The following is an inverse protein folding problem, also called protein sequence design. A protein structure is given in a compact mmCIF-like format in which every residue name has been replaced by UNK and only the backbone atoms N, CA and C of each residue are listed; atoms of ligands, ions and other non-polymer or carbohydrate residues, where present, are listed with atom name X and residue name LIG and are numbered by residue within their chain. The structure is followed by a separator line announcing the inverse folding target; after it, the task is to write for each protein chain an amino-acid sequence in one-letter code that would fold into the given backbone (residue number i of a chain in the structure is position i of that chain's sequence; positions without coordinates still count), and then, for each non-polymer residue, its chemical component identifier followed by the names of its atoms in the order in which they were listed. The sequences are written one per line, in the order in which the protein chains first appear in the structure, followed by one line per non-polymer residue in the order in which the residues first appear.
data_IF_920574783887
#
_entry.id   IF_920574783887
#
_cell.length_a   1.000
_cell.length_b   1.000
_cell.length_c   1.000
_cell.angle_alpha   90.00
_cell.angle_beta   90.00
_cell.angle_gamma   90.00
#
_symmetry.space_group_name_H-M   'P 1'
#
loop_
_entity.id
_entity.type
_entity.pdbx_description
1 polymer ?
#
# COMPACT_ATOMS: atom_id res chain seq x y z
N UNK A 1 11.98 -20.26 16.39
CA UNK A 1 11.52 -19.39 15.24
C UNK A 1 10.66 -20.06 14.26
N UNK A 2 10.86 -20.82 13.50
CA UNK A 2 9.93 -21.30 12.14
C UNK A 2 8.34 -21.46 12.68
N UNK A 3 8.16 -22.16 13.85
CA UNK A 3 7.24 -22.58 14.22
C UNK A 3 6.59 -21.39 14.70
N UNK A 4 7.01 -20.29 15.43
CA UNK A 4 6.53 -19.11 15.76
C UNK A 4 6.02 -18.75 14.33
N UNK A 5 6.89 -18.22 13.14
CA UNK A 5 6.74 -17.40 11.99
C UNK A 5 5.21 -18.47 11.33
N UNK A 6 5.20 -19.78 11.12
CA UNK A 6 4.29 -20.55 10.38
C UNK A 6 2.71 -20.18 11.45
N UNK A 7 2.70 -19.85 12.40
CA UNK A 7 1.67 -19.91 13.37
C UNK A 7 1.30 -18.44 13.34
N UNK A 8 1.99 -17.24 13.21
CA UNK A 8 1.65 -16.17 12.78
C UNK A 8 1.17 -15.86 11.36
N UNK A 9 1.57 -16.23 10.23
CA UNK A 9 1.24 -16.45 8.83
C UNK A 9 0.17 -16.93 8.86
N UNK A 10 -0.26 -18.24 9.41
CA UNK A 10 -1.50 -18.60 9.62
C UNK A 10 -3.01 -18.07 9.91
N UNK A 11 -2.41 -17.13 11.04
CA UNK A 11 -3.33 -16.58 12.04
C UNK A 11 -3.60 -15.29 11.41
N UNK A 12 -2.16 -14.35 10.29
CA UNK A 12 -2.88 -13.27 9.58
C UNK A 12 -3.60 -14.20 8.41
N UNK A 13 -3.39 -14.93 7.52
CA UNK A 13 -4.40 -15.47 6.45
C UNK A 13 -5.72 -15.64 7.10
N UNK A 14 -6.10 -16.21 7.91
CA UNK A 14 -6.99 -16.18 8.57
C UNK A 14 -8.08 -14.70 9.48
N UNK A 15 -7.24 -13.72 9.21
CA UNK A 15 -8.07 -12.37 9.70
C UNK A 15 -8.90 -12.07 8.61
N UNK A 16 -9.88 -11.61 8.68
CA UNK A 16 -10.75 -11.02 7.42
C UNK A 16 -10.20 -9.69 6.95
N UNK A 17 -9.83 -9.03 7.79
CA UNK A 17 -8.71 -7.77 7.55
C UNK A 17 -7.73 -7.49 6.27
N UNK A 18 -7.59 -8.38 6.22
CA UNK A 18 -6.61 -9.11 4.98
C UNK A 18 -7.10 -8.97 3.83
N UNK A 19 -8.23 -9.98 3.73
CA UNK A 19 -9.12 -9.66 2.53
C UNK A 19 -10.18 -8.81 2.41
N UNK A 20 -10.51 -8.15 3.28
CA UNK A 20 -10.94 -6.79 3.07
C UNK A 20 -10.29 -5.77 2.52
N UNK A 21 -9.10 -5.64 2.59
CA UNK A 21 -8.03 -4.71 2.49
C UNK A 21 -7.58 -4.91 0.49
N UNK A 22 -7.90 -6.52 0.70
CA UNK A 22 -7.67 -6.57 -1.00
C UNK A 22 -8.77 -6.44 -1.34
N UNK A 23 -9.76 -6.64 -0.98
CA UNK A 23 -10.89 -5.98 -1.37
C UNK A 23 -11.10 -4.40 -1.71
N UNK A 24 -10.68 -3.98 -1.09
CA UNK A 24 -10.74 -2.34 -1.30
C UNK A 24 -9.54 -2.16 -2.23
N UNK A 25 -8.82 -2.52 -2.28
CA UNK A 25 -7.64 -2.45 -3.56
C UNK A 25 -8.00 -2.71 -4.82
N UNK A 26 -8.78 -3.72 -4.88
CA UNK A 26 -9.55 -3.74 -6.43
C UNK A 26 -10.70 -2.98 -6.78
N UNK A 27 -10.77 -2.56 -5.39
CA UNK A 27 -12.37 -1.52 -5.72
C UNK A 27 -11.78 -0.42 -6.32
N UNK A 28 -10.76 0.20 -5.64
CA UNK A 28 -9.54 1.24 -6.31
C UNK A 28 -9.69 1.36 -7.47
N UNK A 29 -8.85 -0.11 -7.99
CA UNK A 29 -8.59 -0.06 -9.31
C UNK A 29 -9.25 -0.20 -10.04
N UNK A 30 -10.56 -0.68 -10.16
CA UNK A 30 -11.62 -0.38 -10.58
C UNK A 30 -12.28 0.25 -10.64
N UNK A 31 -12.14 1.39 -9.96
CA UNK A 31 -12.60 2.48 -10.04
C UNK A 31 -11.91 3.27 -10.97
N UNK A 32 -10.61 3.50 -10.46
CA UNK A 32 -9.29 4.17 -11.65
C UNK A 32 -9.44 4.13 -13.39
N UNK A 33 -9.28 2.57 -13.16
CA UNK A 33 -9.65 1.72 -14.54
C UNK A 33 -10.61 2.22 -15.30
N UNK A 34 -11.56 2.44 -14.57
CA UNK A 34 -13.30 2.53 -15.16
C UNK A 34 -13.26 3.94 -15.64
N UNK A 35 -12.47 4.70 -14.88
CA UNK A 35 -12.62 6.62 -14.81
C UNK A 35 -12.10 6.63 -16.42
N UNK A 36 -10.80 5.79 -16.53
CA UNK A 36 -9.93 6.06 -17.67
C UNK A 36 -10.20 5.72 -18.86
N UNK A 37 -10.87 4.72 -19.12
CA UNK A 37 -11.53 3.90 -19.85
C UNK A 37 -13.11 4.77 -20.45
N UNK A 38 -13.86 5.49 -19.24
CA UNK A 38 -14.93 5.90 -20.04
C UNK A 38 -14.20 7.62 -20.06
N UNK A 39 -13.31 8.37 -20.10
CA UNK A 39 -12.75 9.67 -20.41
C UNK A 39 -12.15 9.19 -21.68
N UNK A 40 -11.18 7.67 -22.02
CA UNK A 40 -10.88 7.73 -23.13
C UNK A 40 -11.66 7.26 -24.26
N UNK A 41 -12.86 6.85 -24.09
CA UNK A 41 -14.00 6.14 -25.18
C UNK A 41 -14.98 7.60 -25.52
N UNK A 42 -14.61 8.12 -26.63
CA UNK A 42 -15.85 8.99 -26.32
C UNK A 42 -16.94 9.05 -26.86
N UNK A 43 -17.46 7.75 -27.19
CA UNK A 43 -18.79 7.95 -26.94
C UNK A 43 -19.52 7.20 -25.38
N UNK A 44 -18.63 6.97 -24.75
CA UNK A 44 -18.96 6.93 -22.89
C UNK A 44 -18.87 7.98 -22.58
N UNK A 45 -17.80 8.83 -23.16
CA UNK A 45 -17.68 10.51 -22.72
C UNK A 45 -18.96 11.13 -22.31
N UNK A 46 -19.20 10.96 -24.01
CA UNK A 46 -20.91 11.82 -24.50
C UNK A 46 -21.55 11.24 -23.51
N UNK A 47 -22.11 10.05 -23.34
CA UNK A 47 -22.90 9.32 -22.00
C UNK A 47 -22.90 9.95 -20.98
N UNK A 48 -21.62 9.73 -20.33
CA UNK A 48 -21.70 10.41 -18.67
C UNK A 48 -21.11 12.12 -18.74
N UNK A 49 -21.53 12.72 -19.64
CA UNK A 49 -22.21 14.27 -19.89
C UNK A 49 -23.19 14.06 -19.53
N UNK A 50 -24.13 13.56 -20.50
CA UNK A 50 -25.60 13.09 -20.25
C UNK A 50 -25.69 12.53 -19.17
N UNK A 51 -25.25 12.10 -18.29
CA UNK A 51 -25.62 11.59 -17.07
C UNK A 51 -25.22 12.74 -16.23
N UNK A 52 -24.72 13.71 -16.91
CA UNK A 52 -24.46 14.67 -15.50
C UNK A 52 -22.81 15.22 -15.09
N UNK A 53 -21.92 14.33 -15.36
CA UNK A 53 -21.08 13.93 -15.13
C UNK A 53 -20.13 15.47 -15.42
N UNK A 54 -19.35 16.06 -14.96
CA UNK A 54 -18.09 16.90 -15.70
C UNK A 54 -17.63 16.60 -15.85
N UNK A 55 -16.55 16.36 -17.09
CA UNK A 55 -15.05 16.19 -18.02
C UNK A 55 -14.46 17.14 -18.07
N UNK A 56 -13.49 17.41 -17.50
CA UNK A 56 -12.66 18.45 -17.47
C UNK A 56 -11.80 18.57 -18.65
N UNK A 57 -11.63 19.50 -19.37
CA UNK A 57 -9.79 18.94 -20.05
C UNK A 57 -8.69 18.20 -19.65
N UNK A 58 -8.99 18.47 -17.93
CA UNK A 58 -7.54 18.07 -17.12
C UNK A 58 -7.68 16.04 -17.22
N UNK A 59 -8.63 15.89 -17.17
CA UNK A 59 -9.48 14.77 -17.29
C UNK A 59 -8.80 14.16 -18.48
N UNK A 60 -9.15 14.77 -19.78
CA UNK A 60 -9.01 14.57 -21.23
C UNK A 60 -7.47 14.54 -21.27
N UNK A 61 -6.84 15.26 -20.73
CA UNK A 61 -5.23 15.12 -20.77
C UNK A 61 -4.37 14.17 -20.23
N UNK A 62 -5.39 13.96 -18.67
CA UNK A 62 -4.76 12.67 -17.72
C UNK A 62 -4.91 11.47 -18.64
N UNK A 63 -6.30 11.22 -18.97
CA UNK A 63 -6.48 9.94 -19.99
C UNK A 63 -5.66 9.81 -21.42
N UNK A 64 -4.85 10.60 -21.84
CA UNK A 64 -4.36 10.23 -22.90
C UNK A 64 -2.76 10.43 -22.22
N UNK A 65 -2.49 10.76 -21.49
CA UNK A 65 -1.10 10.90 -20.56
C UNK A 65 -0.81 9.22 -20.31
N UNK A 66 -1.99 8.94 -19.60
CA UNK A 66 -2.05 7.32 -19.13
C UNK A 66 -2.16 6.08 -20.50
N UNK A 67 -2.53 6.64 -21.73
CA UNK A 67 -2.46 5.39 -22.82
C UNK A 67 -1.31 5.57 -22.73
N UNK A 68 -0.37 6.70 -23.16
CA UNK A 68 1.11 6.81 -23.54
C UNK A 68 2.13 6.36 -22.59
N UNK A 69 1.68 5.96 -21.23
CA UNK A 69 2.68 5.63 -20.23
C UNK A 69 2.42 4.50 -20.80
N UNK A 70 3.73 3.65 -19.92
CA UNK A 70 3.65 1.69 -19.94
C UNK A 70 3.11 1.36 -18.56
N UNK A 71 3.09 0.06 -18.36
CA UNK A 71 2.41 -0.45 -17.45
C UNK A 71 3.31 -0.70 -16.64
N UNK A 72 4.83 -0.21 -16.70
CA UNK A 72 5.51 -0.42 -15.39
C UNK A 72 5.44 1.06 -14.92
N UNK A 73 5.08 1.91 -15.61
CA UNK A 73 4.81 3.30 -15.00
C UNK A 73 3.66 3.86 -14.30
N UNK A 74 2.94 3.23 -14.83
CA UNK A 74 1.32 3.42 -13.95
C UNK A 74 2.11 2.81 -12.46
N UNK A 75 2.55 1.28 -12.38
CA UNK A 75 2.85 0.83 -11.57
C UNK A 75 3.64 1.43 -10.78
N UNK A 76 4.69 1.58 -11.25
CA UNK A 76 5.60 2.71 -10.40
C UNK A 76 4.66 4.41 -9.67
N UNK A 77 4.06 4.92 -10.37
CA UNK A 77 3.29 5.87 -9.87
C UNK A 77 2.55 5.32 -8.92
N UNK A 78 1.80 4.10 -8.84
CA UNK A 78 1.05 3.66 -7.73
C UNK A 78 1.37 3.44 -6.51
N UNK A 79 3.09 3.19 -6.22
CA UNK A 79 3.63 2.49 -5.46
C UNK A 79 4.37 3.67 -4.80
N UNK A 80 4.77 4.70 -5.54
CA UNK A 80 5.59 5.93 -5.17
C UNK A 80 5.21 7.06 -4.79
N UNK A 81 3.69 7.32 -6.08
CA UNK A 81 3.21 8.89 -5.82
C UNK A 81 2.06 8.45 -5.61
N UNK A 82 1.39 7.94 -5.30
CA UNK A 82 0.08 7.66 -4.92
C UNK A 82 -0.57 7.70 -3.57
N UNK A 83 0.70 7.44 -2.72
CA UNK A 83 0.21 7.46 -1.41
C UNK A 83 -0.95 6.12 -0.91
N UNK A 84 -1.36 5.56 -1.62
CA UNK A 84 -2.37 4.40 -1.36
C UNK A 84 -2.16 3.67 -0.94
N UNK A 85 -1.08 2.82 -1.29
CA UNK A 85 -0.51 1.44 -1.43
C UNK A 85 0.16 1.52 0.12
N UNK A 86 0.80 2.30 0.63
CA UNK A 86 1.62 2.52 1.82
C UNK A 86 0.62 2.86 2.62
N UNK A 87 -0.67 4.15 2.85
CA UNK A 87 -1.43 3.87 3.85
C UNK A 87 -2.07 2.52 3.47
N UNK A 88 -2.58 1.80 2.72
CA UNK A 88 -3.45 0.99 3.43
C UNK A 88 -2.42 -0.45 3.85
N UNK A 89 -1.39 -0.37 3.51
CA UNK A 89 -0.46 -1.56 4.10
C UNK A 89 0.11 -1.03 5.50
N UNK A 90 -0.22 0.27 5.59
CA UNK A 90 0.23 0.70 7.14
C UNK A 90 -0.79 0.63 8.31
N UNK A 91 -1.89 0.31 7.58
CA UNK A 91 -3.47 0.56 8.41
C UNK A 91 -3.71 -1.07 8.38
N UNK A 92 -3.51 -2.17 7.49
CA UNK A 92 -3.09 -3.69 7.93
C UNK A 92 -2.51 -3.99 8.85
N UNK A 93 -1.15 -3.81 8.92
CA UNK A 93 0.60 -3.79 9.57
C UNK A 93 -0.34 -3.18 11.12
N UNK A 94 -0.71 -2.28 11.20
CA UNK A 94 -1.21 -2.07 12.64
C UNK A 94 -2.06 -2.75 13.16
N UNK A 95 -3.38 -3.16 12.60
CA UNK A 95 -4.14 -4.01 12.78
C UNK A 95 -3.74 -5.40 13.62
N UNK A 96 -2.81 -5.92 12.21
CA UNK A 96 -2.13 -7.36 12.43
C UNK A 96 -0.92 -7.19 13.76
N UNK A 97 -0.08 -6.12 13.61
CA UNK A 97 0.65 -5.99 15.24
C UNK A 97 -0.51 -5.98 16.43
N UNK A 98 -1.41 -4.64 16.56
CA UNK A 98 -1.54 -4.57 17.64
C UNK A 98 -2.82 -5.44 18.57
N UNK A 99 -3.06 -6.50 17.29
CA UNK A 99 -4.37 -7.44 17.65
C UNK A 99 -3.62 -8.78 18.77
N UNK A 100 -2.12 -8.55 18.41
CA UNK A 100 -1.76 -9.32 19.71
C UNK A 100 -1.81 -8.79 20.92
N UNK A 101 -1.98 -7.59 21.28
CA UNK A 101 -1.76 -6.61 22.47
C UNK A 101 -3.20 -7.08 22.88
N UNK A 102 -4.44 -6.38 22.51
CA UNK A 102 -5.57 -6.06 22.31
C UNK A 102 -6.04 -7.52 22.38
N UNK A 103 -5.83 -8.66 22.40
CA UNK A 103 -6.04 -9.66 22.24
C UNK A 103 -5.66 -10.93 23.62
N UNK A 104 -4.47 -9.83 24.24
CA UNK A 104 -3.59 -10.40 25.49
C UNK A 104 -2.93 -11.87 25.00
N UNK A 105 -2.55 -12.30 23.67
CA UNK A 105 -2.27 -13.06 23.09
C UNK A 105 -0.59 -13.14 23.51
N UNK A 106 0.29 -11.73 23.20
CA UNK A 106 1.68 -11.28 23.86
C UNK A 106 1.85 -11.89 24.91
N UNK A 107 1.24 -12.07 25.77
CA UNK A 107 0.97 -12.31 27.49
C UNK A 107 1.20 -13.96 27.10
N UNK A 108 0.56 -14.50 26.93
CA UNK A 108 1.01 -16.00 26.74
C UNK A 108 1.82 -16.68 25.67
N UNK A 109 2.39 -15.62 24.57
CA UNK A 109 3.67 -16.02 24.06
C UNK A 109 4.80 -15.68 25.04
N UNK A 110 4.90 -14.99 25.57
CA UNK A 110 6.01 -14.22 26.58
C UNK A 110 5.90 -15.75 27.85
N UNK A 111 5.42 -16.43 28.06
CA UNK A 111 5.28 -17.14 28.73
C UNK A 111 6.16 -18.40 28.34
N UNK A 112 6.19 -18.55 26.71
CA UNK A 112 6.37 -20.05 26.28
C UNK A 112 7.62 -19.71 25.80
N UNK A 113 7.89 -18.59 25.07
CA UNK A 113 8.90 -17.82 24.93
C UNK A 113 9.67 -16.89 25.02
N UNK A 114 10.89 -16.99 26.37
CA UNK A 114 11.08 -16.06 27.01
C UNK A 114 12.27 -14.80 26.42
N UNK A 115 12.50 -15.15 24.86
CA UNK A 115 13.58 -14.58 24.25
C UNK A 115 12.47 -13.50 23.24
N UNK A 116 12.32 -12.11 23.88
CA UNK A 116 11.69 -11.34 22.90
C UNK A 116 11.97 -10.85 21.95
N UNK A 117 13.10 -11.07 21.41
CA UNK A 117 13.92 -11.30 19.90
C UNK A 117 13.29 -11.86 19.27
N UNK A 118 13.17 -13.13 19.17
CA UNK A 118 12.13 -14.25 18.36
C UNK A 118 11.32 -13.69 17.63
N UNK A 119 10.32 -13.00 19.24
CA UNK A 119 8.85 -12.80 18.77
C UNK A 119 8.86 -11.07 17.92
N UNK A 120 10.38 -10.29 17.75
CA UNK A 120 9.87 -9.37 17.21
C UNK A 120 10.62 -9.46 15.86
N UNK A 121 11.49 -10.52 15.68
CA UNK A 121 11.88 -10.73 14.56
C UNK A 121 10.98 -11.68 13.64
N UNK A 122 10.05 -13.00 14.29
CA UNK A 122 9.01 -13.40 13.76
C UNK A 122 7.87 -12.41 13.35
N UNK A 123 7.70 -11.63 13.78
CA UNK A 123 6.55 -10.38 13.83
C UNK A 123 7.15 -9.36 12.30
N UNK A 124 8.41 -9.06 12.41
CA UNK A 124 8.65 -8.04 11.46
C UNK A 124 8.99 -9.04 10.08
N UNK A 125 9.44 -10.53 10.15
CA UNK A 125 9.26 -11.45 9.09
C UNK A 125 7.96 -11.65 8.35
N UNK A 126 7.20 -11.74 9.25
CA UNK A 126 5.36 -11.84 8.72
C UNK A 126 4.70 -10.72 8.16
N UNK A 127 5.26 -9.50 8.64
CA UNK A 127 4.65 -8.12 7.63
C UNK A 127 6.04 -7.89 6.48
N UNK A 128 6.80 -8.51 6.55
CA UNK A 128 7.47 -8.70 5.22
C UNK A 128 6.87 -9.09 4.15
N UNK A 129 6.48 -10.74 4.40
CA UNK A 129 5.50 -11.63 3.54
C UNK A 129 4.08 -10.77 3.08
N UNK A 130 3.76 -10.33 4.05
CA UNK A 130 2.28 -9.58 3.43
C UNK A 130 3.04 -8.37 2.99
N UNK A 131 3.60 -7.82 3.46
CA UNK A 131 3.71 -6.58 2.28
C UNK A 131 4.40 -7.16 1.01
N UNK A 132 5.21 -8.14 0.76
CA UNK A 132 4.96 -8.64 -0.16
C UNK A 132 3.83 -9.00 -1.21
N UNK A 133 3.38 -9.98 -0.48
CA UNK A 133 1.92 -10.33 -0.47
C UNK A 133 0.89 -9.08 -1.49
N UNK A 134 0.63 -8.34 -0.98
CA UNK A 134 -0.32 -6.82 -1.50
C UNK A 134 0.70 -6.67 -2.29
N UNK A 135 2.02 -6.79 -2.83
CA UNK A 135 2.54 -5.43 -3.69
C UNK A 135 2.23 -7.03 -5.15
N UNK A 136 2.37 -8.36 -4.94
CA UNK A 136 2.22 -9.23 -6.36
C UNK A 136 0.81 -8.97 -5.75
N UNK A 137 0.01 -8.90 -5.12
CA UNK A 137 -1.33 -9.03 -5.64
C UNK A 137 -1.59 -8.36 -6.47
N UNK A 138 -1.46 -6.55 -6.27
CA UNK A 138 -1.17 -5.38 -6.37
C UNK A 138 -0.72 -5.36 -8.01
N UNK A 139 0.49 -5.83 -8.55
CA UNK A 139 1.02 -6.08 -9.66
C UNK A 139 0.53 -7.36 -10.35
N UNK A 140 0.08 -8.24 -9.98
CA UNK A 140 -1.22 -9.00 -10.64
C UNK A 140 -2.51 -8.51 -11.19
N UNK A 141 -3.10 -8.10 -10.07
CA UNK A 141 -4.10 -7.38 -10.48
C UNK A 141 -4.22 -6.04 -11.68
N UNK A 142 -3.53 -5.20 -11.65
CA UNK A 142 -3.49 -4.24 -12.41
C UNK A 142 -2.82 -4.78 -13.70
N UNK A 143 -1.85 -5.56 -14.01
CA UNK A 143 -1.52 -6.34 -15.24
C UNK A 143 -2.62 -7.14 -15.81
N UNK A 144 -3.70 -8.10 -15.05
CA UNK A 144 -5.04 -8.39 -15.85
C UNK A 144 -6.07 -7.35 -15.81
N UNK A 145 -5.97 -6.37 -15.34
CA UNK A 145 -7.03 -4.96 -15.98
C UNK A 145 -6.74 -4.40 -16.93
N UNK A 146 -5.73 -4.12 -17.01
CA UNK A 146 -4.51 -3.33 -18.55
C UNK A 146 -6.31 -3.64 -19.47
N UNK A 147 -5.49 -5.56 -19.85
CA UNK A 147 -6.48 -6.06 -20.95
C UNK A 147 -7.71 -6.15 -20.60
N UNK A 148 -8.52 -6.03 -19.49
CA UNK A 148 -9.66 -6.30 -19.38
C UNK A 148 -10.34 -4.99 -19.45
N UNK A 149 -9.52 -3.76 -19.21
CA UNK A 149 -10.27 -2.73 -19.41
C UNK A 149 -9.91 -2.48 -21.31
N UNK A 150 -9.04 -3.21 -22.11
CA UNK A 150 -8.96 -2.64 -23.38
C UNK A 150 -7.96 -1.91 -23.91
N UNK A 151 -6.74 -1.78 -22.80
CA UNK A 151 -6.18 -0.97 -23.01
C UNK A 151 -4.85 -1.94 -23.48
N UNK A 152 -3.41 -1.11 -24.23
CA UNK A 152 -3.04 -2.51 -25.00
C UNK A 152 -1.41 -1.42 -25.02
N UNK A 153 -1.53 -1.17 -23.49
CA UNK A 153 0.05 -0.07 -23.24
C UNK A 153 1.40 -1.52 -22.80
N UNK A 154 2.20 -1.22 -23.67
CA UNK A 154 3.33 -1.97 -23.51
C UNK A 154 3.90 -2.33 -22.13
N UNK A 155 4.33 -3.42 -21.66
CA UNK A 155 4.83 -3.49 -20.38
C UNK A 155 5.93 -3.19 -19.63
N UNK A 156 6.91 -2.63 -20.84
CA UNK A 156 7.72 -1.85 -20.88
C UNK A 156 8.82 -2.67 -20.11
N UNK A 157 10.09 -2.06 -19.74
CA UNK A 157 11.23 -2.92 -19.46
C UNK A 157 11.50 -4.14 -18.51
N UNK A 158 11.49 -5.12 -18.53
CA UNK A 158 11.19 -5.94 -17.53
C UNK A 158 12.64 -6.24 -16.22
N UNK A 159 13.57 -5.53 -16.51
CA UNK A 159 14.45 -5.58 -15.66
C UNK A 159 13.97 -4.50 -14.83
N UNK A 160 13.55 -3.06 -15.54
CA UNK A 160 12.95 -1.95 -14.64
C UNK A 160 12.10 -2.34 -13.93
N UNK A 161 10.99 -3.15 -14.40
CA UNK A 161 9.93 -3.79 -14.09
C UNK A 161 10.24 -4.25 -12.49
N UNK A 162 11.04 -5.53 -12.73
CA UNK A 162 11.68 -6.39 -11.19
C UNK A 162 12.77 -5.22 -10.25
N UNK A 163 13.54 -4.23 -10.57
CA UNK A 163 14.08 -3.52 -10.13
C UNK A 163 12.59 -2.42 -9.23
N UNK A 164 11.81 -1.96 -9.53
CA UNK A 164 10.92 -0.95 -8.96
C UNK A 164 9.81 -2.45 -7.69
N UNK A 165 9.88 -3.66 -8.30
CA UNK A 165 8.72 -4.50 -7.59
C UNK A 165 10.30 -4.33 -6.36
N UNK A 166 11.59 -4.63 -6.44
CA UNK A 166 12.36 -4.84 -4.97
C UNK A 166 11.87 -3.92 -4.13
N UNK A 167 12.44 -2.45 -5.14
CA UNK A 167 12.49 -1.28 -4.32
C UNK A 167 11.25 -0.72 -3.68
N UNK A 168 9.81 -1.20 -4.40
CA UNK A 168 8.65 -0.77 -4.11
C UNK A 168 8.84 -1.77 -1.83
N UNK A 169 8.79 -3.24 -2.33
CA UNK A 169 8.83 -4.22 -1.42
C UNK A 169 9.82 -3.72 -0.08
N UNK A 170 10.87 -2.96 -0.49
CA UNK A 170 11.95 -3.00 0.52
C UNK A 170 11.33 -1.27 1.02
N UNK A 171 10.44 -0.47 0.58
CA UNK A 171 9.90 1.18 0.92
C UNK A 171 8.56 0.04 1.70
N UNK A 172 8.29 -0.92 1.59
CA UNK A 172 6.57 -1.09 1.99
C UNK A 172 6.79 -1.92 3.50
N UNK A 173 7.98 -3.03 3.38
CA UNK A 173 8.67 -3.54 4.45
C UNK A 173 9.43 -2.26 5.86
N UNK A 174 10.25 -1.13 5.00
CA UNK A 174 10.43 -0.26 5.76
C UNK A 174 9.14 0.31 6.70
N UNK A 175 7.99 0.78 6.26
CA UNK A 175 6.97 1.22 6.93
C UNK A 175 6.54 0.30 7.33
N UNK A 176 6.57 -0.83 6.95
CA UNK A 176 5.80 -1.74 8.38
C UNK A 176 7.03 -2.44 9.56
N UNK A 177 8.08 -1.97 9.09
CA UNK A 177 8.90 -2.26 10.45
C UNK A 177 9.25 -1.20 11.06
N UNK A 178 8.72 0.58 10.46
CA UNK A 178 8.65 1.83 11.63
C UNK A 178 6.95 1.74 12.12
N UNK A 179 6.03 0.98 11.57
CA UNK A 179 4.73 0.41 12.19
C UNK A 179 4.45 0.36 13.43
N UNK A 180 5.37 -1.25 13.50
CA UNK A 180 5.59 -2.24 14.39
C UNK A 180 6.11 -1.64 15.39
N UNK A 181 7.12 -0.58 15.14
CA UNK A 181 7.95 0.22 16.64
C UNK A 181 6.61 1.28 17.19
N UNK A 182 5.93 2.15 16.48
CA UNK A 182 5.14 2.89 16.82
C UNK A 182 4.36 2.03 17.61
N UNK A 183 3.54 0.50 17.34
CA UNK A 183 2.55 0.05 17.63
C UNK A 183 3.18 -0.65 19.34
N UNK A 184 4.47 -0.86 19.25
CA UNK A 184 4.89 -1.80 20.47
C UNK A 184 5.40 -0.13 21.60
N UNK A 185 5.52 0.61 21.11
CA UNK A 185 5.65 2.18 21.60
C UNK A 185 4.24 2.41 22.50
N UNK A 186 2.62 2.28 21.18
CA UNK A 186 1.81 3.28 21.75
C UNK A 186 1.03 2.25 22.31
N UNK A 187 0.58 0.57 21.77
CA UNK A 187 -0.44 -0.44 22.19
C UNK A 187 -1.51 -0.27 21.66
N UNK A 188 -1.86 1.42 21.19
CA UNK A 188 -2.92 1.42 20.11
C UNK A 188 -3.29 1.41 19.05
N UNK A 189 -4.21 0.74 18.21
CA UNK A 189 -4.29 0.67 16.51
C UNK A 189 -4.40 1.59 16.04
N UNK A 190 -5.03 2.83 16.62
CA UNK A 190 -5.55 3.98 15.98
C UNK A 190 -4.16 5.01 15.96
N UNK A 191 -3.85 5.05 17.54
CA UNK A 191 -2.45 6.29 17.43
C UNK A 191 -1.51 5.39 16.74
N UNK A 192 -1.03 4.31 16.26
CA UNK A 192 -0.45 4.15 15.66
C UNK A 192 -0.05 4.00 14.34
N UNK A 193 -1.22 3.90 13.10
CA UNK A 193 -1.99 3.93 12.23
C UNK A 193 -2.12 5.31 11.66
N UNK A 194 -2.27 5.78 12.87
CA UNK A 194 -2.05 7.65 12.38
C UNK A 194 -1.15 8.34 12.67
N UNK A 195 0.32 7.84 13.25
CA UNK A 195 1.58 8.15 13.27
C UNK A 195 2.30 7.76 12.07
N UNK A 196 2.13 6.26 11.54
CA UNK A 196 2.73 5.42 10.40
C UNK A 196 2.01 5.92 9.21
N UNK A 197 0.81 6.47 9.13
CA UNK A 197 0.67 7.56 7.73
C UNK A 197 0.87 8.42 7.72
N UNK A 198 1.00 9.39 8.59
CA UNK A 198 1.98 10.49 8.98
C UNK A 198 2.56 10.23 8.27
N UNK A 199 4.17 9.23 8.98
CA UNK A 199 4.88 9.04 7.85
C UNK A 199 5.07 8.66 6.87
N UNK A 200 4.35 7.83 6.23
CA UNK A 200 4.21 7.52 5.13
C UNK A 200 3.57 8.36 3.72
N UNK A 201 2.76 9.81 4.02
CA UNK A 201 2.57 10.32 3.68
C UNK A 201 3.81 12.03 3.64
N UNK A 202 4.44 11.73 4.34
CA UNK A 202 5.53 12.47 4.22
C UNK A 202 5.59 13.79 5.29
N UNK A 203 4.09 13.71 6.09
CA UNK A 203 4.02 14.73 6.83
C UNK A 203 5.08 15.48 7.94
N UNK A 204 6.16 14.63 8.04
CA UNK A 204 7.03 14.66 9.12
C UNK A 204 8.43 15.48 8.09
N UNK A 205 8.04 14.98 6.91
CA UNK A 205 9.14 15.68 6.36
C UNK A 205 8.86 17.26 5.66
N UNK A 206 7.41 17.44 5.59
CA UNK A 206 7.26 18.58 5.26
C UNK A 206 7.02 19.24 6.65
N UNK A 207 6.64 18.85 7.53
CA UNK A 207 7.05 19.32 9.27
C UNK A 207 8.38 20.15 9.40
N UNK A 208 9.41 19.55 9.09
CA UNK A 208 10.97 19.50 8.96
C UNK A 208 11.27 20.79 8.43
N UNK A 209 10.80 20.62 7.10
CA UNK A 209 11.01 21.91 6.05
C UNK A 209 10.47 22.82 6.57
N UNK A 210 9.02 22.98 6.45
CA UNK A 210 8.68 23.96 7.17
C UNK A 210 9.42 25.06 8.50
N UNK A 211 9.65 23.90 9.57
CA UNK A 211 10.41 24.28 10.73
C UNK A 211 11.65 25.06 10.43
N UNK A 212 12.23 24.43 9.29
CA UNK A 212 13.51 24.68 8.42
C UNK A 212 13.82 26.29 8.15
N UNK A 213 12.82 26.32 7.14
CA UNK A 213 12.64 27.40 6.86
C UNK A 213 12.04 28.83 7.57
N UNK A 214 11.07 28.12 8.69
CA UNK A 214 10.82 29.92 9.66
C UNK A 214 12.65 29.52 10.62
N UNK A 215 13.31 28.81 10.83
CA UNK A 215 14.36 29.15 11.36
C UNK A 215 15.95 29.37 10.15
N UNK A 216 15.56 29.88 8.99
CA UNK A 216 16.21 30.18 7.78
C UNK A 216 17.51 29.38 7.54
N UNK A 217 17.17 27.51 7.75
CA UNK A 217 17.89 26.79 8.16
C UNK A 217 17.36 25.81 6.83
N UNK A 218 18.54 25.99 5.35
CA UNK A 218 18.31 25.37 3.76
C UNK A 218 19.05 24.10 4.53
N UNK A 219 17.47 22.96 4.42
CA UNK A 219 18.54 21.52 4.72
C UNK A 219 18.42 20.71 3.16
#
# INVERSE_FOLDING_TARGET
MLNLLRMQLRAVFRQKGLYITAAILCFVLLIAFGTMRLVSDPALAERARQAGMEITTDDVSDAFAFQEQTQSDFLGSLLFSGGLMSTLIVIVSSVIVCDDFTTGFGKNIFSYYPKRRDYIFSKLLTLGFVSGFFLLFLTGATLLLFPAAGFQNPLGNPVQLAAMLVLGWAGLFSLCAQNLLFCMLTRRVLVSALLSVSCALGLFGAAADFMAGLFGVHI
#
